data_IF_962332299702
#
_entry.id   IF_962332299702
#
_cell.length_a   1.000
_cell.length_b   1.000
_cell.length_c   1.000
_cell.angle_alpha   90.00
_cell.angle_beta   90.00
_cell.angle_gamma   90.00
#
_symmetry.space_group_name_H-M   'P 1'
#
loop_
_entity.id
_entity.type
_entity.pdbx_description
1 polymer ?
#
# COMPACT_ATOMS: atom_id res chain seq x y z
N UNK A 1 -9.49 10.90 16.16
CA UNK A 1 -9.29 10.26 15.61
C UNK A 1 -8.49 8.91 15.67
N UNK A 2 -6.94 9.60 15.27
CA UNK A 2 -5.96 8.41 14.99
C UNK A 2 -5.51 8.00 16.20
N UNK A 3 -5.69 9.78 17.07
CA UNK A 3 -5.19 9.10 18.45
C UNK A 3 -5.96 8.08 19.14
N UNK A 4 -7.53 8.57 19.17
CA UNK A 4 -8.43 7.59 19.70
C UNK A 4 -8.26 6.20 19.99
N UNK A 5 -7.72 5.82 18.29
CA UNK A 5 -7.90 4.84 17.68
C UNK A 5 -6.42 3.84 17.91
N UNK A 6 -5.22 4.56 17.52
CA UNK A 6 -4.01 3.83 17.75
C UNK A 6 -2.89 4.72 18.52
N UNK A 7 -3.21 5.66 19.31
CA UNK A 7 -2.10 6.19 20.44
C UNK A 7 -1.19 6.68 19.91
N UNK A 8 -1.39 7.12 18.39
CA UNK A 8 -0.39 8.03 18.10
C UNK A 8 -0.43 9.35 18.26
N UNK A 9 -0.06 10.25 18.54
CA UNK A 9 0.20 11.64 18.84
C UNK A 9 0.97 12.28 17.33
N UNK A 10 0.55 13.08 16.96
CA UNK A 10 0.58 13.55 15.09
C UNK A 10 0.86 15.57 16.03
N UNK A 11 2.05 15.47 15.66
CA UNK A 11 2.67 16.79 16.45
C UNK A 11 2.32 17.85 15.40
N UNK A 12 2.59 17.35 13.69
CA UNK A 12 2.24 18.12 12.72
C UNK A 12 1.63 17.45 11.57
N UNK A 13 0.67 18.38 11.08
CA UNK A 13 0.22 17.77 9.72
C UNK A 13 0.23 18.68 8.75
N UNK A 14 0.62 17.79 7.29
CA UNK A 14 0.31 18.60 6.16
C UNK A 14 -0.29 18.01 5.47
N UNK A 15 -1.91 19.22 4.58
CA UNK A 15 -2.68 18.38 3.74
C UNK A 15 -2.33 18.97 2.31
N UNK A 16 -2.08 18.22 1.43
CA UNK A 16 -1.88 18.38 -0.10
C UNK A 16 -2.95 18.13 -0.95
N UNK A 17 -3.00 19.13 -1.65
CA UNK A 17 -4.60 19.00 -3.35
C UNK A 17 -3.46 18.67 -4.06
N UNK A 18 -4.32 18.19 -5.21
CA UNK A 18 -3.62 17.80 -6.34
C UNK A 18 -2.96 18.73 -7.18
N UNK A 19 -3.33 19.99 -7.10
CA UNK A 19 -2.72 21.02 -7.85
C UNK A 19 -0.99 20.86 -7.17
N UNK A 20 -1.25 21.34 -5.62
CA UNK A 20 0.03 20.86 -5.13
C UNK A 20 1.13 19.94 -5.54
N UNK A 21 0.39 18.93 -5.72
CA UNK A 21 1.11 17.38 -5.51
C UNK A 21 1.68 17.80 -6.88
N UNK A 22 1.48 17.95 -8.05
CA UNK A 22 1.53 17.84 -9.60
C UNK A 22 2.54 18.67 -9.61
N UNK A 23 2.47 20.28 -9.12
CA UNK A 23 3.67 21.34 -8.93
C UNK A 23 4.76 20.96 -8.50
N UNK A 24 4.89 20.21 -7.23
CA UNK A 24 5.99 19.49 -6.69
C UNK A 24 6.93 18.97 -7.39
N UNK A 25 6.17 17.70 -8.26
CA UNK A 25 6.46 16.82 -8.73
C UNK A 25 7.11 17.14 -10.07
N UNK A 26 6.18 18.10 -10.52
CA UNK A 26 7.53 19.12 -11.94
C UNK A 26 8.66 19.97 -11.30
N UNK A 27 8.51 20.49 -10.08
CA UNK A 27 9.17 21.41 -9.75
C UNK A 27 10.42 20.42 -9.20
N UNK A 28 10.51 19.15 -9.01
CA UNK A 28 11.56 18.32 -8.51
C UNK A 28 12.39 17.84 -10.04
N UNK A 29 11.61 18.01 -11.16
CA UNK A 29 12.09 17.61 -12.39
C UNK A 29 11.47 16.08 -12.86
N UNK A 30 10.63 16.22 -11.98
CA UNK A 30 10.12 14.61 -12.22
C UNK A 30 10.57 13.83 -11.05
N UNK A 31 9.36 12.21 -11.11
CA UNK A 31 10.07 11.81 -10.25
C UNK A 31 10.40 9.98 -11.31
N UNK A 32 11.14 9.35 -10.98
CA UNK A 32 11.88 8.44 -11.47
C UNK A 32 11.33 6.93 -10.72
N UNK A 33 10.36 5.85 -12.00
CA UNK A 33 10.15 4.51 -11.12
C UNK A 33 10.55 3.75 -12.43
N UNK A 34 10.90 2.60 -11.84
CA UNK A 34 10.70 1.57 -12.44
C UNK A 34 10.12 0.45 -12.27
N UNK A 35 9.48 0.57 -13.56
CA UNK A 35 8.81 -0.95 -14.24
C UNK A 35 9.49 -2.18 -14.82
N UNK A 36 8.84 -3.35 -14.31
CA UNK A 36 9.14 -4.55 -14.84
C UNK A 36 8.43 -4.99 -16.35
N UNK A 37 7.08 -4.16 -16.09
CA UNK A 37 6.17 -4.42 -17.31
C UNK A 37 5.48 -3.19 -17.76
N UNK A 38 5.11 -3.27 -19.07
CA UNK A 38 4.14 -2.05 -19.41
C UNK A 38 2.81 -2.27 -18.50
N UNK A 39 2.55 -0.85 -18.09
CA UNK A 39 1.62 -0.50 -17.12
C UNK A 39 0.51 0.24 -17.46
N UNK A 40 -0.74 0.55 -16.96
CA UNK A 40 -1.78 1.11 -17.39
C UNK A 40 -3.24 1.05 -16.46
N UNK A 41 -3.81 1.91 -16.31
CA UNK A 41 -5.21 2.43 -15.56
C UNK A 41 -5.95 3.28 -16.47
N UNK A 42 -7.28 2.35 -16.95
CA UNK A 42 -8.02 3.47 -17.87
C UNK A 42 -9.19 4.46 -16.90
N UNK A 43 -8.92 3.85 -15.80
CA UNK A 43 -9.25 4.88 -14.66
C UNK A 43 -9.19 6.17 -14.79
N UNK A 44 -7.96 6.14 -14.42
CA UNK A 44 -7.15 7.57 -14.21
C UNK A 44 -6.26 7.90 -15.31
N UNK A 45 -6.63 7.52 -16.49
CA UNK A 45 -5.73 7.96 -17.94
C UNK A 45 -4.29 7.27 -17.83
N UNK A 46 -3.86 6.66 -17.09
CA UNK A 46 -2.24 6.76 -16.76
C UNK A 46 -2.34 5.11 -18.08
N UNK A 47 -0.97 4.96 -18.52
CA UNK A 47 -1.03 4.44 -19.39
C UNK A 47 1.19 4.11 -20.34
N UNK A 48 1.89 3.53 -19.47
CA UNK A 48 3.49 3.06 -19.66
C UNK A 48 3.16 2.44 -20.49
N UNK A 49 3.20 2.20 -21.88
CA UNK A 49 3.45 1.74 -22.32
C UNK A 49 5.17 0.29 -22.74
N UNK A 50 6.12 1.09 -22.00
CA UNK A 50 7.57 0.49 -22.04
C UNK A 50 7.89 -0.23 -20.72
N UNK A 51 8.27 -1.35 -20.29
CA UNK A 51 8.64 -1.52 -19.25
C UNK A 51 10.45 -0.71 -19.24
N UNK A 52 10.86 -0.04 -17.82
CA UNK A 52 11.99 0.28 -17.33
C UNK A 52 11.88 1.37 -16.84
N UNK A 53 12.46 2.46 -16.60
CA UNK A 53 12.23 3.95 -15.79
C UNK A 53 11.54 4.77 -16.59
N UNK A 54 10.47 4.94 -15.96
CA UNK A 54 9.45 6.23 -16.27
C UNK A 54 9.67 7.26 -15.06
N UNK A 55 9.68 8.63 -15.91
CA UNK A 55 9.86 10.18 -15.30
C UNK A 55 8.55 10.27 -15.43
N UNK A 56 7.98 10.31 -14.28
CA UNK A 56 6.69 10.53 -14.13
C UNK A 56 6.63 12.43 -14.02
N UNK A 57 5.73 12.88 -15.39
CA UNK A 57 5.65 14.31 -14.78
C UNK A 57 4.35 14.49 -13.85
N UNK A 58 3.69 15.88 -13.23
CA UNK A 58 3.45 16.29 -12.59
C UNK A 58 1.64 14.99 -12.34
N UNK A 59 1.06 15.71 -14.16
CA UNK A 59 -0.15 14.76 -14.24
C UNK A 59 0.28 13.03 -14.14
N UNK A 60 1.18 12.47 -14.81
CA UNK A 60 1.28 11.20 -14.43
C UNK A 60 1.33 10.60 -13.13
N UNK A 61 2.11 11.44 -12.56
CA UNK A 61 2.14 11.05 -11.06
C UNK A 61 0.76 10.89 -10.59
N UNK A 62 0.10 12.13 -10.89
CA UNK A 62 -1.04 11.94 -9.99
C UNK A 62 -2.14 10.94 -10.43
N UNK A 63 -2.18 10.23 -11.53
CA UNK A 63 -2.60 9.11 -12.20
C UNK A 63 -2.07 8.11 -11.29
N UNK A 64 -0.73 7.73 -11.45
CA UNK A 64 -0.08 6.66 -10.84
C UNK A 64 -0.63 6.44 -9.38
N UNK A 65 -0.57 7.49 -8.61
CA UNK A 65 -0.35 7.68 -7.12
C UNK A 65 -1.80 7.42 -6.81
N UNK A 66 -2.54 7.46 -7.48
CA UNK A 66 -4.88 7.42 -7.66
C UNK A 66 -4.47 6.18 -8.04
N UNK A 67 -4.50 5.58 -8.62
CA UNK A 67 -5.01 4.27 -10.02
C UNK A 67 -4.93 2.99 -8.27
N UNK A 68 -5.81 2.54 -8.73
CA UNK A 68 -6.54 1.50 -7.92
C UNK A 68 -6.96 0.25 -8.69
N UNK A 69 -6.91 0.13 -9.87
CA UNK A 69 -6.95 -0.82 -10.90
C UNK A 69 -5.64 -1.59 -11.95
N UNK A 70 -4.47 -1.06 -11.49
CA UNK A 70 -3.28 -1.02 -12.63
C UNK A 70 -3.22 -2.07 -12.81
N UNK A 71 -2.96 -2.28 -14.18
CA UNK A 71 -3.22 -3.39 -15.12
C UNK A 71 -1.66 -3.62 -15.84
N UNK A 72 -1.25 -4.69 -15.31
CA UNK A 72 -0.10 -4.87 -16.67
C UNK A 72 0.18 -6.03 -17.57
N UNK A 73 0.85 -6.68 -18.15
CA UNK A 73 1.04 -7.48 -18.98
C UNK A 73 2.18 -8.39 -18.85
N UNK A 74 2.19 -9.47 -18.31
CA UNK A 74 3.11 -10.63 -18.36
C UNK A 74 3.91 -10.91 -19.47
N UNK A 75 5.43 -11.74 -19.76
CA UNK A 75 6.27 -11.76 -20.95
C UNK A 75 5.08 -12.58 -22.17
N UNK A 76 4.18 -13.49 -21.07
CA UNK A 76 2.87 -14.06 -22.46
C UNK A 76 2.47 -13.57 -22.82
N UNK A 77 2.22 -12.20 -22.39
CA UNK A 77 0.88 -11.47 -23.28
C UNK A 77 -0.13 -11.43 -22.35
N UNK A 78 -0.02 -12.09 -21.32
CA UNK A 78 -1.42 -12.28 -20.43
C UNK A 78 -1.47 -10.50 -19.55
N UNK A 79 -3.07 -10.30 -19.49
CA UNK A 79 -3.44 -8.92 -19.18
C UNK A 79 -3.88 -9.54 -17.59
N UNK A 80 -3.10 -8.67 -16.47
CA UNK A 80 -3.22 -8.68 -15.18
C UNK A 80 -3.84 -7.82 -14.25
N UNK A 81 -4.58 -7.92 -13.19
CA UNK A 81 -4.91 -6.61 -12.69
C UNK A 81 -4.42 -6.86 -11.43
N UNK A 82 -4.06 -5.58 -10.66
CA UNK A 82 -3.78 -5.50 -9.26
C UNK A 82 -4.90 -5.37 -8.32
N UNK A 83 -4.88 -6.71 -7.16
CA UNK A 83 -5.74 -7.20 -6.93
C UNK A 83 -5.50 -6.40 -5.34
N UNK A 84 -4.97 -5.86 -4.96
CA UNK A 84 -4.81 -5.27 -3.48
C UNK A 84 -5.49 -3.92 -3.44
N UNK A 85 -6.12 -3.32 -4.19
CA UNK A 85 -6.91 -2.40 -4.36
C UNK A 85 -6.23 -0.78 -3.72
N UNK A 86 -6.70 -0.36 -2.96
CA UNK A 86 -6.16 0.91 -1.95
C UNK A 86 -5.00 0.29 -1.10
N UNK A 87 -4.96 -0.90 -0.74
CA UNK A 87 -3.23 -1.50 0.05
C UNK A 87 -2.31 -1.35 -1.24
N UNK A 88 -2.82 -1.42 -2.09
CA UNK A 88 -1.91 -1.71 -3.35
C UNK A 88 -1.36 -0.36 -3.84
N UNK A 89 -2.48 0.69 -3.68
CA UNK A 89 -2.36 2.17 -4.04
C UNK A 89 -1.31 2.73 -2.59
N UNK A 90 -1.84 2.53 -1.10
CA UNK A 90 -1.06 3.20 -0.10
C UNK A 90 0.64 2.46 -0.30
N UNK A 91 0.99 1.55 -1.12
CA UNK A 91 2.17 1.17 -1.09
C UNK A 91 2.82 2.07 -2.31
N UNK A 92 2.67 2.07 -3.54
CA UNK A 92 2.55 2.98 -4.39
C UNK A 92 3.27 4.31 -4.21
N UNK A 93 1.74 5.12 -2.96
CA UNK A 93 1.92 6.38 -2.36
C UNK A 93 3.19 6.37 -1.63
N UNK A 94 3.55 5.00 -1.35
CA UNK A 94 4.75 5.38 0.40
C UNK A 94 6.49 5.08 -0.54
N UNK A 95 6.52 4.32 -1.90
CA UNK A 95 7.31 4.23 -2.37
C UNK A 95 7.57 5.60 -3.43
N UNK A 96 6.55 6.22 -3.54
CA UNK A 96 6.55 7.60 -4.87
C UNK A 96 6.78 8.50 -3.69
N UNK A 97 6.53 8.66 -2.74
CA UNK A 97 6.83 9.83 -1.95
C UNK A 97 8.86 9.80 -1.27
N UNK A 98 9.06 8.43 -0.93
CA UNK A 98 10.11 8.13 -0.95
C UNK A 98 11.42 8.94 -2.06
N UNK A 99 10.81 8.04 -3.39
CA UNK A 99 11.29 8.86 -4.33
C UNK A 99 11.36 10.03 -4.96
N UNK A 100 10.23 10.65 -4.79
CA UNK A 100 9.99 12.45 -4.38
C UNK A 100 11.13 12.62 -3.49
N UNK A 101 11.08 12.39 -2.77
CA UNK A 101 12.40 12.92 -1.58
C UNK A 101 13.87 13.07 -2.23
N UNK A 102 14.00 11.63 -2.59
CA UNK A 102 15.03 11.46 -3.27
C UNK A 102 15.16 12.44 -4.81
N UNK A 103 14.46 12.47 -5.21
CA UNK A 103 14.57 13.29 -6.31
C UNK A 103 14.49 15.13 -5.93
N UNK A 104 13.95 15.67 -4.98
CA UNK A 104 14.20 16.61 -4.31
C UNK A 104 15.70 16.85 -3.37
N UNK A 105 16.49 15.85 -3.36
CA UNK A 105 17.73 16.10 -2.85
C UNK A 105 18.82 15.77 -3.61
N UNK A 106 18.51 15.05 -4.58
CA UNK A 106 19.56 14.74 -6.03
C UNK A 106 19.17 16.26 -6.79
N UNK A 107 18.58 17.00 -7.08
CA UNK A 107 18.33 18.33 -7.42
C UNK A 107 18.63 19.43 -6.64
N UNK A 108 18.44 19.07 -5.42
CA UNK A 108 19.17 19.87 -4.29
C UNK A 108 18.22 20.75 -3.74
N UNK A 109 17.33 20.61 -2.54
CA UNK A 109 16.27 21.46 -2.05
C UNK A 109 16.66 22.33 -1.80
N UNK A 110 17.64 22.98 -2.46
CA UNK A 110 17.71 24.57 -2.21
C UNK A 110 17.67 24.86 -3.73
N UNK A 111 17.92 24.54 -4.72
CA UNK A 111 17.46 25.08 -5.89
C UNK A 111 16.51 25.79 -6.10
N UNK A 112 16.62 27.02 -6.92
CA UNK A 112 15.65 28.22 -6.61
C UNK A 112 14.45 27.68 -7.20
N UNK A 113 13.74 27.09 -8.45
CA UNK A 113 13.10 26.45 -8.91
C UNK A 113 12.23 25.53 -8.39
N UNK A 114 12.34 24.76 -7.17
CA UNK A 114 12.07 23.82 -6.31
C UNK A 114 12.19 24.27 -4.98
N UNK A 115 12.87 25.53 -4.36
CA UNK A 115 12.47 26.15 -3.41
C UNK A 115 11.45 27.07 -3.82
N UNK A 116 11.21 27.93 -5.10
CA UNK A 116 10.15 28.86 -5.25
C UNK A 116 8.70 27.77 -5.37
N UNK A 117 8.68 26.35 -6.23
CA UNK A 117 7.43 25.93 -6.16
C UNK A 117 7.05 25.40 -5.15
N UNK A 118 8.20 25.15 -4.07
CA UNK A 118 7.62 24.74 -3.02
C UNK A 118 7.14 25.71 -1.71
N UNK A 119 7.84 27.09 -1.52
CA UNK A 119 7.00 28.04 -1.41
C UNK A 119 5.66 28.52 -1.85
N UNK A 120 5.84 28.70 -3.22
CA UNK A 120 4.22 28.68 -4.01
C UNK A 120 3.12 27.81 -3.61
N UNK A 121 3.22 26.35 -3.63
CA UNK A 121 2.46 25.28 -3.74
C UNK A 121 2.43 25.23 -1.74
N UNK A 122 3.22 25.99 -0.89
CA UNK A 122 2.77 25.46 0.64
C UNK A 122 2.30 26.75 0.90
N UNK A 123 2.37 28.18 -0.03
CA UNK A 123 0.99 29.07 0.14
C UNK A 123 -0.11 29.12 0.00
N UNK A 124 -0.38 28.04 -1.04
CA UNK A 124 -1.56 28.86 -2.06
C UNK A 124 -2.17 27.33 -1.45
N UNK A 125 -1.75 25.62 -1.60
CA UNK A 125 -2.47 24.59 -2.27
C UNK A 125 -2.48 23.68 -0.74
N UNK A 126 -1.51 23.87 0.32
CA UNK A 126 -1.03 23.22 1.12
C UNK A 126 -1.69 23.84 2.36
N UNK A 127 -2.50 23.06 3.20
CA UNK A 127 -3.16 23.08 4.24
C UNK A 127 -2.26 22.79 5.59
N UNK A 128 -1.40 23.50 6.61
CA UNK A 128 -0.91 23.04 8.03
C UNK A 128 -1.16 23.26 8.95
N UNK A 129 -0.74 23.14 9.95
CA UNK A 129 -1.30 23.48 11.37
C UNK A 129 -0.44 24.54 11.81
N UNK A 130 -1.07 24.83 12.84
CA UNK A 130 -0.57 26.36 13.65
C UNK A 130 1.17 26.21 13.64
N UNK A 131 1.98 25.17 13.79
CA UNK A 131 3.71 25.28 14.36
C UNK A 131 3.96 24.93 13.10
N UNK A 132 3.40 24.99 11.68
CA UNK A 132 3.79 25.26 10.32
C UNK A 132 3.82 26.38 9.83
N UNK A 133 3.23 27.70 10.09
CA UNK A 133 2.66 28.80 9.45
C UNK A 133 4.18 29.49 8.82
N UNK A 134 5.03 29.79 10.15
CA UNK A 134 6.04 30.35 9.74
C UNK A 134 6.78 29.92 9.03
N UNK A 135 8.33 30.62 7.73
CA UNK A 135 8.58 30.12 6.89
C UNK A 135 9.56 29.79 7.34
N UNK A 136 10.30 29.77 8.59
CA UNK A 136 11.54 29.24 9.37
C UNK A 136 11.41 28.03 10.26
N UNK A 137 9.79 27.49 10.62
CA UNK A 137 9.40 26.70 10.87
C UNK A 137 9.47 25.47 9.49
N UNK A 138 9.35 25.79 8.65
CA UNK A 138 9.49 24.89 7.02
C UNK A 138 11.06 24.73 7.19
N UNK A 139 10.92 25.56 6.84
CA UNK A 139 12.96 25.47 6.81
C UNK A 139 14.10 24.66 7.79
N UNK A 140 13.71 24.47 9.05
CA UNK A 140 13.97 24.10 9.98
C UNK A 140 13.63 22.87 9.51
N UNK A 141 12.34 22.30 9.70
CA UNK A 141 11.90 21.33 8.97
C UNK A 141 12.13 20.61 7.54
N UNK A 142 12.87 21.48 6.54
CA UNK A 142 13.33 20.84 5.34
C UNK A 142 14.93 20.74 5.77
N UNK A 143 15.64 21.62 6.62
CA UNK A 143 17.07 21.51 7.53
C UNK A 143 16.96 19.76 8.13
N UNK A 144 15.53 19.15 8.51
CA UNK A 144 16.09 18.38 9.10
C UNK A 144 16.08 17.04 8.05
N UNK A 145 15.31 16.82 7.24
CA UNK A 145 14.81 16.26 5.90
C UNK A 145 16.31 16.03 4.94
N UNK A 146 17.02 17.39 4.74
CA UNK A 146 18.32 17.36 4.18
C UNK A 146 19.59 16.12 4.42
N UNK A 147 19.56 15.64 6.19
CA UNK A 147 20.74 14.25 6.57
C UNK A 147 19.58 13.02 6.60
N UNK A 148 18.43 13.15 6.34
CA UNK A 148 17.68 11.67 5.94
C UNK A 148 17.83 11.13 4.40
N UNK A 149 18.28 10.18 4.92
CA UNK A 149 18.68 8.76 3.38
C UNK A 149 17.10 8.72 3.43
N UNK A 150 16.84 8.68 1.96
CA UNK A 150 14.87 8.30 1.50
C UNK A 150 15.43 6.51 1.82
N UNK A 151 16.56 6.02 1.44
CA UNK A 151 16.65 4.53 1.43
C UNK A 151 16.04 4.01 3.07
N UNK A 152 16.80 4.78 4.24
CA UNK A 152 16.72 4.79 5.57
C UNK A 152 15.28 4.67 5.89
N UNK A 153 14.29 5.23 5.14
CA UNK A 153 13.03 5.36 5.74
C UNK A 153 12.04 4.39 5.53
N UNK A 154 11.64 3.88 6.95
CA UNK A 154 10.35 2.55 6.58
C UNK A 154 9.12 2.98 6.92
N UNK A 155 8.30 2.12 6.02
CA UNK A 155 7.28 2.38 5.33
C UNK A 155 6.26 1.18 5.81
N UNK A 156 5.30 1.23 6.53
CA UNK A 156 4.28 0.21 7.32
C UNK A 156 3.08 0.56 6.71
N UNK A 157 2.21 -0.21 6.51
CA UNK A 157 0.76 -0.31 6.45
C UNK A 157 -0.07 -0.89 7.58
N UNK A 158 -1.32 -0.18 8.05
CA UNK A 158 -2.38 -1.15 9.21
C UNK A 158 -2.64 -2.31 8.36
N UNK A 159 -2.76 -3.08 8.73
CA UNK A 159 -3.09 -4.59 8.65
C UNK A 159 -4.85 -4.55 8.71
N UNK A 160 -5.21 -4.82 7.75
CA UNK A 160 -7.03 -4.78 7.60
C UNK A 160 -7.40 -6.23 7.59
N UNK A 161 -8.71 -6.38 7.81
CA UNK A 161 -9.63 -7.51 7.57
C UNK A 161 -10.58 -6.59 6.60
N UNK A 162 -10.98 -7.27 5.04
CA UNK A 162 -12.31 -6.76 4.34
C UNK A 162 -13.56 -7.32 5.07
N UNK A 163 -14.41 -6.50 5.57
CA UNK A 163 -15.73 -6.89 6.03
C UNK A 163 -16.82 -6.14 5.43
N UNK A 164 -17.80 -7.06 6.01
CA UNK A 164 -19.65 -6.17 5.14
C UNK A 164 -20.04 -5.78 6.65
N UNK A 165 -20.03 -4.52 6.68
CA UNK A 165 -21.02 -4.11 7.76
C UNK A 165 -22.28 -3.52 7.65
N UNK A 166 -23.17 -3.91 8.08
CA UNK A 166 -24.55 -2.86 7.31
C UNK A 166 -24.43 -2.96 5.99
N UNK A 167 -24.06 -3.71 5.14
CA UNK A 167 -23.89 -3.68 3.51
C UNK A 167 -22.97 -2.68 3.03
N UNK A 168 -22.01 -2.25 4.26
CA UNK A 168 -20.69 -1.19 3.76
C UNK A 168 -19.64 -1.90 3.29
N UNK A 169 -18.53 -1.81 2.82
CA UNK A 169 -17.30 -2.54 2.46
C UNK A 169 -16.50 -1.68 3.70
N UNK A 170 -15.93 -2.62 4.37
CA UNK A 170 -15.10 -1.63 5.84
C UNK A 170 -13.82 -2.80 5.70
N UNK A 171 -12.67 -1.95 6.18
CA UNK A 171 -11.56 -2.72 6.54
C UNK A 171 -11.36 -2.34 8.16
N UNK A 172 -11.52 -3.58 8.58
CA UNK A 172 -11.09 -3.85 10.72
C UNK A 172 -9.93 -3.83 10.95
N UNK A 173 -9.05 -2.88 11.16
CA UNK A 173 -7.79 -2.64 11.81
C UNK A 173 -6.99 -4.23 12.50
N UNK A 174 -6.13 -4.81 12.23
CA UNK A 174 -5.97 -5.89 12.88
C UNK A 174 -4.74 -5.59 13.82
N UNK A 175 -4.76 -5.01 14.82
CA UNK A 175 -3.92 -4.02 15.47
C UNK A 175 -3.03 -4.57 16.53
N UNK A 176 -3.58 -6.46 16.82
CA UNK A 176 -2.95 -6.87 18.02
C UNK A 176 -1.98 -7.88 17.34
N UNK A 177 -1.86 -8.05 16.10
CA UNK A 177 -0.43 -8.52 16.62
C UNK A 177 0.59 -8.50 16.81
N UNK A 178 1.76 -9.29 16.93
CA UNK A 178 2.91 -9.06 17.95
C UNK A 178 3.93 -7.59 16.58
N UNK A 179 3.76 -8.16 15.57
CA UNK A 179 4.48 -7.29 14.74
C UNK A 179 3.56 -5.82 14.22
N UNK A 180 2.62 -5.67 14.11
CA UNK A 180 1.73 -4.74 14.60
C UNK A 180 1.68 -3.94 15.46
N UNK A 181 1.75 -4.16 16.66
CA UNK A 181 1.74 -3.78 18.12
C UNK A 181 3.81 -3.00 17.92
N UNK A 182 4.41 -3.87 17.61
CA UNK A 182 6.21 -3.39 17.46
C UNK A 182 5.92 -2.14 16.37
N UNK A 183 5.34 -2.07 15.27
CA UNK A 183 5.47 -1.07 15.08
C UNK A 183 4.55 0.07 15.39
N UNK A 184 3.38 -0.07 15.80
CA UNK A 184 2.44 0.80 16.44
C UNK A 184 3.73 1.61 18.02
N UNK A 185 4.04 1.36 18.52
CA UNK A 185 4.82 1.40 19.27
C UNK A 185 6.11 2.62 19.22
N UNK A 186 6.71 2.14 17.71
CA UNK A 186 7.23 3.30 17.10
C UNK A 186 6.33 5.12 17.14
N UNK A 187 5.42 4.85 16.54
CA UNK A 187 4.69 5.93 16.24
C UNK A 187 3.73 6.03 17.37
N UNK A 188 4.11 5.83 18.83
CA UNK A 188 3.44 6.01 20.06
C UNK A 188 4.79 6.80 20.73
N UNK A 189 5.49 6.71 19.63
CA UNK A 189 6.85 7.36 20.67
C UNK A 189 7.48 6.28 21.52
N UNK A 190 7.23 5.08 22.16
CA UNK A 190 7.15 4.12 22.99
C UNK A 190 8.57 3.58 23.10
N UNK A 191 8.91 3.29 21.28
CA UNK A 191 9.71 2.72 21.48
C UNK A 191 10.75 3.33 20.18
N UNK A 192 12.06 3.11 20.12
CA UNK A 192 12.99 4.26 19.27
C UNK A 192 12.81 3.59 17.92
N UNK A 193 13.28 4.74 16.54
CA UNK A 193 12.96 4.36 15.56
C UNK A 193 14.03 2.92 14.91
N UNK A 194 15.05 2.94 15.64
CA UNK A 194 16.14 2.04 15.75
C UNK A 194 15.97 0.55 15.80
N UNK A 195 14.52 0.38 16.68
CA UNK A 195 13.97 -1.06 16.87
C UNK A 195 12.82 -1.02 15.54
N UNK A 196 12.75 -0.64 14.87
CA UNK A 196 11.98 -0.92 13.70
C UNK A 196 11.49 -1.75 13.18
N UNK A 197 10.39 -2.99 13.05
CA UNK A 197 10.88 -3.95 12.78
C UNK A 197 10.67 -3.97 11.32
N UNK A 198 11.08 -5.04 10.25
CA UNK A 198 10.66 -5.38 9.36
C UNK A 198 8.63 -5.48 9.73
N UNK A 199 8.57 -5.77 8.84
CA UNK A 199 6.54 -5.19 8.67
C UNK A 199 6.47 -6.88 7.85
N UNK A 200 5.95 -8.27 8.54
CA UNK A 200 5.15 -8.80 8.27
C UNK A 200 3.73 -9.15 8.63
N UNK A 201 3.01 -9.30 7.50
CA UNK A 201 1.72 -9.55 7.32
C UNK A 201 1.53 -10.86 7.70
N UNK A 202 0.45 -11.01 8.95
CA UNK A 202 -0.01 -11.92 9.12
C UNK A 202 -1.10 -12.74 8.39
N UNK A 203 -0.86 -13.61 7.70
CA UNK A 203 -1.10 -14.43 6.48
C UNK A 203 -2.41 -14.99 7.07
N UNK A 204 -3.66 -15.11 6.49
CA UNK A 204 -5.01 -15.84 7.25
C UNK A 204 -4.80 -17.11 6.79
N UNK A 205 -3.86 -18.08 7.05
CA UNK A 205 -3.72 -19.43 6.80
C UNK A 205 -3.29 -20.34 8.32
N UNK A 206 -4.40 -20.57 9.02
CA UNK A 206 -3.69 -21.23 9.71
C UNK A 206 -5.61 -22.38 10.41
N UNK A 207 -6.04 -22.79 9.11
CA UNK A 207 -6.88 -24.18 9.38
C UNK A 207 -6.02 -25.30 9.28
N UNK A 208 -5.31 -25.36 10.25
CA UNK A 208 -4.74 -26.34 11.04
C UNK A 208 -5.81 -27.68 10.98
N UNK A 209 -5.82 -28.38 9.84
CA UNK A 209 -6.63 -29.67 9.35
C UNK A 209 -6.93 -30.48 10.92
N UNK A 210 -7.86 -30.96 11.41
CA UNK A 210 -7.82 -32.19 12.62
C UNK A 210 -7.19 -33.07 12.00
N UNK A 211 -5.99 -33.38 12.85
CA UNK A 211 -5.56 -35.00 12.82
C UNK A 211 -6.62 -36.23 12.06
N UNK A 212 -6.17 -36.68 10.78
CA UNK A 212 -7.54 -37.34 10.45
C UNK A 212 -7.82 -39.01 11.30
N UNK A 213 -8.30 -39.41 11.51
CA UNK A 213 -8.81 -40.32 12.10
C UNK A 213 -8.10 -41.60 12.37
N UNK A 214 -7.25 -42.40 13.01
CA UNK A 214 -6.71 -43.31 12.97
C UNK A 214 -7.28 -44.77 12.57
N UNK A 215 -7.61 -45.14 11.26
CA UNK A 215 -8.52 -46.02 10.66
C UNK A 215 -7.29 -47.61 11.11
N UNK A 216 -8.05 -48.11 12.31
CA UNK A 216 -7.48 -49.98 12.40
C UNK A 216 -7.99 -50.52 11.07
N UNK A 217 -7.33 -51.03 10.86
CA UNK A 217 -7.70 -52.58 9.70
C UNK A 217 -8.51 -53.51 10.30
N UNK A 218 -9.95 -53.42 9.89
CA UNK A 218 -10.59 -54.92 10.15
C UNK A 218 -11.09 -56.17 9.20
N UNK A 219 -10.63 -56.97 9.03
CA UNK A 219 -10.95 -58.00 8.16
C UNK A 219 -12.26 -58.45 7.60
N UNK A 220 -12.16 -58.55 6.63
CA UNK A 220 -13.22 -59.11 5.67
C UNK A 220 -14.76 -60.04 6.22
N UNK A 221 -16.05 -59.61 5.34
CA UNK A 221 -16.75 -61.03 5.12
C UNK A 221 -17.44 -60.28 3.48
N UNK A 222 -17.76 -61.29 2.59
CA UNK A 222 -18.45 -61.01 1.72
C UNK A 222 -19.85 -61.57 1.83
N UNK A 223 -20.59 -60.75 1.15
CA UNK A 223 -22.01 -61.26 0.68
C UNK A 223 -22.71 -60.29 -0.80
N UNK A 224 -22.91 -61.24 -1.49
CA UNK A 224 -23.47 -61.10 -2.88
C UNK A 224 -24.46 -60.51 -2.78
N UNK A 225 -25.09 -59.17 -3.45
CA UNK A 225 -26.62 -59.48 -4.74
C UNK A 225 -27.15 -58.10 -5.36
N UNK A 226 -27.24 -57.35 -6.41
CA UNK A 226 -28.38 -56.83 -7.40
C UNK A 226 -28.22 -55.12 -7.14
N UNK A 227 -28.45 -54.87 -8.48
CA UNK A 227 -28.56 -53.21 -8.27
C UNK A 227 -30.04 -52.72 -8.06
N UNK A 228 -30.11 -51.01 -7.36
CA UNK A 228 -30.86 -49.87 -7.04
C UNK A 228 -30.37 -48.83 -7.79
N UNK A 229 -31.37 -48.39 -8.65
CA UNK A 229 -31.89 -47.10 -9.14
C UNK A 229 -31.08 -45.73 -8.08
N UNK A 230 -29.90 -44.97 -8.19
CA UNK A 230 -30.01 -43.44 -8.03
C UNK A 230 -30.86 -42.66 -7.83
N UNK A 231 -31.51 -42.35 -7.51
CA UNK A 231 -32.99 -41.17 -6.86
C UNK A 231 -31.55 -40.05 -6.38
N UNK A 232 -31.96 -39.12 -7.13
CA UNK A 232 -31.01 -37.70 -6.53
C UNK A 232 -31.82 -37.09 -5.44
N UNK A 233 -31.19 -36.60 -4.38
CA UNK A 233 -31.52 -35.26 -3.51
C UNK A 233 -31.14 -34.56 -4.03
N UNK A 234 -32.11 -33.39 -3.35
CA UNK A 234 -31.65 -32.15 -4.25
C UNK A 234 -30.43 -31.02 -2.65
N UNK A 235 -29.53 -30.55 -3.66
CA UNK A 235 -28.48 -29.77 -2.84
C UNK A 235 -28.92 -28.96 -1.65
N UNK A 236 -28.24 -29.43 -0.81
CA UNK A 236 -28.50 -28.15 0.45
C UNK A 236 -27.47 -26.77 -0.14
N UNK A 237 -28.51 -25.36 0.23
CA UNK A 237 -28.20 -24.23 -0.35
C UNK A 237 -26.66 -24.02 0.12
N UNK A 238 -26.18 -23.59 -0.94
CA UNK A 238 -24.11 -22.97 -0.49
C UNK A 238 -25.04 -21.69 -0.26
N UNK A 239 -24.40 -21.63 1.14
CA UNK A 239 -24.41 -19.80 1.47
C UNK A 239 -23.33 -19.30 0.93
N UNK A 240 -23.00 -18.78 -0.35
CA UNK A 240 -21.71 -18.43 -0.62
C UNK A 240 -21.04 -17.15 0.53
N UNK A 241 -20.18 -17.64 1.08
CA UNK A 241 -19.47 -16.40 1.77
C UNK A 241 -18.94 -15.59 0.87
N UNK A 242 -18.80 -14.33 0.88
CA UNK A 242 -18.82 -13.45 -0.06
C UNK A 242 -17.33 -12.78 0.47
N UNK A 243 -15.83 -13.33 -0.20
CA UNK A 243 -14.75 -13.49 0.31
C UNK A 243 -14.29 -11.48 0.17
N UNK A 244 -14.41 -11.33 1.11
CA UNK A 244 -13.47 -9.79 1.52
C UNK A 244 -12.55 -9.60 0.50
N UNK A 245 -12.82 -7.86 -0.06
CA UNK A 245 -12.28 -7.97 -1.29
C UNK A 245 -10.52 -7.30 -1.50
N UNK A 246 -9.89 -7.17 -0.44
CA UNK A 246 -8.08 -6.75 0.29
C UNK A 246 -7.71 -7.89 1.00
N UNK A 247 -6.64 -8.66 0.52
CA UNK A 247 -5.55 -9.41 1.33
C UNK A 247 -4.83 -8.04 1.69
N UNK A 248 -3.85 -8.21 2.81
CA UNK A 248 -2.70 -7.87 3.33
C UNK A 248 -1.52 -8.51 2.06
N UNK A 249 -1.50 -7.75 0.96
CA UNK A 249 -0.48 -7.75 0.20
C UNK A 249 -0.06 -5.82 0.24
N UNK A 250 1.16 -5.71 -0.18
CA UNK A 250 2.04 -4.63 -0.68
C UNK A 250 1.16 -4.44 -2.26
N UNK A 251 0.76 -5.12 -2.67
CA UNK A 251 0.12 -5.30 -4.21
C UNK A 251 1.29 -5.60 -5.49
N UNK A 252 1.06 -6.14 -6.24
CA UNK A 252 1.52 -7.04 -7.49
C UNK A 252 2.12 -5.70 -8.20
N UNK A 253 2.60 -4.43 -8.17
CA UNK A 253 3.17 -3.42 -8.72
C UNK A 253 3.48 -2.40 -8.24
N UNK A 254 4.49 -2.57 -7.03
CA UNK A 254 4.87 -1.53 -6.59
C UNK A 254 6.28 -1.92 -6.77
N UNK A 255 7.16 -1.03 -7.27
CA UNK A 255 8.23 -0.92 -7.77
C UNK A 255 9.20 -1.63 -6.44
N UNK A 256 10.41 -2.05 -6.59
CA UNK A 256 10.90 -2.26 -6.03
C UNK A 256 12.18 -0.97 -5.33
N UNK A 257 12.23 -1.01 -3.78
CA UNK A 257 12.71 0.36 -3.36
C UNK A 257 13.76 0.19 -3.43
N UNK A 258 14.65 -0.83 -3.46
CA UNK A 258 15.99 -1.19 -3.65
C UNK A 258 16.49 -0.67 -5.42
N UNK A 259 15.74 -0.61 -6.23
CA UNK A 259 16.16 0.03 -7.55
C UNK A 259 15.55 1.27 -7.99
N UNK A 260 16.49 1.65 -8.13
CA UNK A 260 16.96 3.08 -8.83
C UNK A 260 17.03 3.58 -10.30
N UNK A 261 16.24 4.59 -10.49
CA UNK A 261 16.55 4.70 -11.79
C UNK A 261 17.70 6.07 -11.74
#
# INVERSE_FOLDING_TARGET
TIYDNFGIVVDHSLTVDFCAFKRIVDAVGGVAVPFSTPIKDANVGLDIPVAGCHVFSGDEALAYVRSRHLKWVDENGTAHEDRASDLGRISRQQDFLRRTLQAALDKGIFDPAVASALIDSLQTYIVRDEGLQQLNDMLEFAGVLRDVDPSSINTYQIEGAGTMINGNAVLEPRIKGDNMKAILAIFQGTAPLASAPEQVFETTTTSTLPPAPTTTPRTTATTTTVPATTTSAPPAATTTTVAGPEENVKGDIVPDENISC
#
